data_IF_541492382343
#
_entry.id   IF_541492382343
#
_cell.length_a   1.000
_cell.length_b   1.000
_cell.length_c   1.000
_cell.angle_alpha   90.00
_cell.angle_beta   90.00
_cell.angle_gamma   90.00
#
_symmetry.space_group_name_H-M   'P 1'
#
loop_
_entity.id
_entity.type
_entity.pdbx_description
1 polymer ?
#
# COMPACT_ATOMS: atom_id res chain seq x y z
N UNK A 1 27.16 -26.31 -3.40
CA UNK A 1 26.52 -26.23 -2.61
C UNK A 1 25.67 -27.33 -2.70
N UNK A 2 25.42 -27.69 -0.90
CA UNK A 2 24.83 -28.95 -0.56
C UNK A 2 23.11 -27.99 -0.86
N UNK A 3 22.30 -28.81 -1.37
CA UNK A 3 21.03 -28.95 -1.15
C UNK A 3 20.58 -29.79 -0.26
N UNK A 4 20.29 -29.17 0.86
CA UNK A 4 19.43 -29.10 2.02
C UNK A 4 18.33 -29.91 1.75
N UNK A 5 18.08 -31.84 1.40
CA UNK A 5 16.58 -32.02 1.35
C UNK A 5 15.75 -31.68 2.35
N UNK A 6 14.75 -31.18 1.93
CA UNK A 6 12.80 -31.09 2.25
C UNK A 6 12.78 -32.15 3.76
N UNK A 7 12.98 -31.64 5.14
CA UNK A 7 12.51 -32.67 5.87
C UNK A 7 11.69 -32.16 7.41
N UNK A 8 10.79 -32.87 7.99
CA UNK A 8 10.00 -32.31 8.69
C UNK A 8 10.54 -31.71 9.64
N UNK A 9 11.94 -32.15 10.34
CA UNK A 9 12.59 -31.43 11.05
C UNK A 9 12.67 -29.71 10.85
N UNK A 10 13.47 -29.79 9.42
CA UNK A 10 13.05 -28.30 8.86
C UNK A 10 12.03 -27.33 8.72
N UNK A 11 11.14 -28.66 8.60
CA UNK A 11 9.96 -27.78 8.25
C UNK A 11 9.32 -26.94 9.42
N UNK A 12 9.24 -27.71 10.61
CA UNK A 12 9.07 -27.18 11.68
C UNK A 12 9.85 -26.48 12.68
N UNK A 13 11.50 -26.20 12.25
CA UNK A 13 12.06 -25.07 12.50
C UNK A 13 11.58 -23.98 11.57
N UNK A 14 11.50 -24.08 10.31
CA UNK A 14 11.01 -22.82 9.51
C UNK A 14 9.59 -22.52 10.01
N UNK A 15 8.77 -23.48 10.20
CA UNK A 15 7.24 -23.10 10.55
C UNK A 15 7.71 -22.15 11.95
N UNK A 16 8.65 -22.77 13.03
CA UNK A 16 8.86 -21.53 14.57
C UNK A 16 9.26 -20.33 14.03
N UNK A 17 10.37 -20.68 13.32
CA UNK A 17 10.86 -18.83 12.70
C UNK A 17 9.99 -17.93 11.86
N UNK A 18 9.25 -18.54 11.34
CA UNK A 18 8.21 -17.74 10.56
C UNK A 18 7.23 -17.37 11.77
N UNK A 19 6.78 -18.15 12.35
CA UNK A 19 6.18 -17.14 13.66
C UNK A 19 6.52 -16.18 14.18
N UNK A 20 7.79 -15.42 14.49
CA UNK A 20 8.68 -15.17 15.06
C UNK A 20 8.98 -13.32 14.58
N UNK A 21 8.75 -13.74 12.78
CA UNK A 21 8.91 -12.52 11.90
C UNK A 21 8.06 -12.15 10.83
N UNK A 22 7.17 -11.11 10.43
CA UNK A 22 6.57 -11.31 8.82
C UNK A 22 7.72 -11.62 8.04
N UNK A 23 8.67 -10.92 8.16
CA UNK A 23 9.40 -11.21 7.17
C UNK A 23 10.46 -12.52 6.37
N UNK A 24 9.93 -13.35 5.56
CA UNK A 24 10.14 -14.62 4.83
C UNK A 24 11.49 -14.35 4.88
N UNK A 25 12.44 -13.26 4.38
CA UNK A 25 13.50 -13.87 4.30
C UNK A 25 14.58 -13.72 5.35
N UNK A 26 14.21 -13.09 6.49
CA UNK A 26 14.76 -13.07 7.80
C UNK A 26 14.33 -14.74 8.38
N UNK A 27 12.99 -15.07 8.32
CA UNK A 27 12.72 -16.36 8.76
C UNK A 27 14.02 -17.67 8.12
N UNK A 28 13.74 -17.34 6.81
CA UNK A 28 14.66 -18.57 5.75
C UNK A 28 16.12 -18.40 5.98
N UNK A 29 16.13 -17.37 6.51
CA UNK A 29 17.73 -17.20 7.02
C UNK A 29 18.56 -17.49 7.96
N UNK A 30 17.56 -17.18 9.19
CA UNK A 30 17.39 -17.70 10.31
C UNK A 30 17.96 -19.18 10.47
N UNK A 31 17.30 -19.73 9.57
CA UNK A 31 17.38 -21.32 9.50
C UNK A 31 18.69 -22.00 8.65
N UNK A 32 19.22 -20.89 8.08
CA UNK A 32 20.17 -21.91 6.65
C UNK A 32 19.63 -22.14 5.74
N UNK A 33 18.29 -22.05 5.87
CA UNK A 33 17.97 -22.25 4.02
C UNK A 33 18.52 -21.07 2.92
N UNK A 34 18.63 -21.47 2.05
CA UNK A 34 18.90 -20.35 0.82
C UNK A 34 17.62 -20.17 0.33
N UNK A 35 17.25 -18.83 -0.22
CA UNK A 35 16.03 -18.10 -0.95
C UNK A 35 15.48 -19.08 -1.58
N UNK A 36 16.23 -19.20 -3.06
CA UNK A 36 15.55 -19.94 -3.99
C UNK A 36 15.17 -21.02 -3.63
N UNK A 37 15.93 -21.83 -2.59
CA UNK A 37 15.02 -23.20 -2.55
C UNK A 37 13.66 -22.87 -1.94
N UNK A 38 13.70 -22.30 -0.50
CA UNK A 38 12.67 -22.47 -0.34
C UNK A 38 11.41 -21.82 -1.44
N UNK A 39 11.81 -20.92 -2.15
CA UNK A 39 10.87 -20.66 -3.27
C UNK A 39 10.49 -21.52 -4.18
N UNK A 40 11.30 -22.32 -4.65
CA UNK A 40 11.39 -23.48 -5.48
C UNK A 40 10.48 -24.61 -5.10
N UNK A 41 10.72 -24.90 -3.30
CA UNK A 41 9.83 -25.74 -3.28
C UNK A 41 8.64 -25.39 -3.16
N UNK A 42 8.16 -24.20 -2.71
CA UNK A 42 6.68 -24.14 -2.47
C UNK A 42 6.06 -23.24 -3.92
N UNK A 43 6.60 -23.45 -4.93
CA UNK A 43 6.46 -23.36 -6.17
C UNK A 43 5.55 -24.58 -6.18
N UNK A 44 6.29 -25.67 -6.44
CA UNK A 44 6.14 -27.01 -6.71
C UNK A 44 5.13 -27.23 -5.84
N UNK A 45 5.01 -27.32 -4.18
CA UNK A 45 3.68 -27.48 -3.33
C UNK A 45 2.54 -27.23 -4.18
N UNK A 46 2.77 -25.70 -4.55
CA UNK A 46 1.84 -24.76 -4.91
C UNK A 46 1.10 -25.72 -5.64
N UNK A 47 1.78 -25.79 -7.10
CA UNK A 47 1.63 -26.75 -8.22
C UNK A 47 0.99 -27.96 -7.97
N UNK A 48 1.53 -28.75 -6.91
CA UNK A 48 0.87 -29.72 -6.41
C UNK A 48 -0.88 -29.80 -5.80
N UNK A 49 -0.91 -28.74 -4.90
CA UNK A 49 -2.09 -28.55 -4.25
C UNK A 49 -3.15 -27.88 -5.38
N UNK A 50 -2.82 -27.47 -6.66
CA UNK A 50 -3.45 -26.67 -7.23
C UNK A 50 -3.88 -28.12 -8.44
N UNK A 51 -3.02 -28.94 -8.37
CA UNK A 51 -3.25 -30.11 -9.47
C UNK A 51 -4.13 -31.66 -9.04
N UNK A 52 -3.96 -31.22 -7.14
CA UNK A 52 -4.20 -32.33 -6.39
C UNK A 52 -5.26 -31.63 -5.60
N UNK A 53 -6.51 -31.11 -5.57
CA UNK A 53 -7.11 -30.55 -4.49
C UNK A 53 -7.42 -31.68 -3.48
N UNK A 54 -7.81 -33.16 -4.07
CA UNK A 54 -8.39 -33.93 -2.68
C UNK A 54 -7.44 -34.59 -2.14
N UNK A 55 -5.82 -34.19 -2.57
CA UNK A 55 -4.49 -34.90 -2.14
C UNK A 55 -4.74 -36.37 -2.07
N UNK A 56 -5.01 -37.02 -3.09
CA UNK A 56 -5.60 -38.44 -3.61
C UNK A 56 -4.16 -38.86 -3.68
N UNK A 57 -4.24 -40.18 -3.36
CA UNK A 57 -2.86 -40.85 -3.95
C UNK A 57 -1.47 -40.08 -3.88
N UNK A 58 -1.04 -39.31 -3.04
CA UNK A 58 0.47 -38.71 -2.93
C UNK A 58 1.55 -39.20 -2.81
N UNK A 59 2.62 -39.33 -3.11
CA UNK A 59 4.11 -39.89 -3.28
C UNK A 59 4.01 -39.13 -1.65
N UNK A 60 5.28 -39.83 -1.04
CA UNK A 60 6.06 -39.32 0.28
C UNK A 60 6.19 -38.01 0.10
N UNK A 61 7.14 -37.32 -1.11
CA UNK A 61 8.07 -36.15 -1.36
C UNK A 61 6.60 -35.34 -1.69
N UNK A 62 5.62 -35.35 -2.31
CA UNK A 62 4.59 -34.53 -2.38
C UNK A 62 3.57 -34.50 -0.72
N UNK A 63 3.84 -35.26 -0.12
CA UNK A 63 3.27 -34.93 1.28
C UNK A 63 3.90 -34.22 1.74
N UNK A 64 5.21 -34.30 1.92
CA UNK A 64 6.01 -33.49 2.70
C UNK A 64 6.33 -31.92 2.33
N UNK A 65 6.28 -31.55 0.52
CA UNK A 65 5.62 -30.58 0.37
C UNK A 65 4.38 -29.99 0.53
N UNK A 66 3.20 -30.46 0.39
CA UNK A 66 2.58 -30.48 0.87
C UNK A 66 2.50 -30.11 2.71
N UNK A 67 2.88 -30.40 3.71
CA UNK A 67 2.94 -30.37 5.22
C UNK A 67 4.26 -29.05 4.81
N UNK A 68 5.14 -29.03 3.82
CA UNK A 68 5.72 -27.56 3.91
C UNK A 68 4.75 -25.91 3.28
N UNK A 69 4.01 -26.73 2.70
CA UNK A 69 3.22 -25.42 2.39
C UNK A 69 2.26 -24.89 3.85
N UNK A 70 1.90 -26.23 4.23
CA UNK A 70 0.46 -26.21 5.57
C UNK A 70 0.99 -25.15 6.48
N UNK A 71 2.27 -25.61 6.70
CA UNK A 71 3.01 -25.08 7.77
C UNK A 71 3.30 -23.58 7.52
N UNK A 72 3.82 -23.10 6.47
CA UNK A 72 3.93 -22.10 5.55
C UNK A 72 2.50 -21.21 5.96
N UNK A 73 1.54 -21.34 5.76
CA UNK A 73 0.15 -20.07 5.49
C UNK A 73 -0.47 -20.70 7.56
N UNK A 74 -0.50 -21.43 7.69
CA UNK A 74 -0.83 -21.61 9.51
C UNK A 74 0.24 -20.62 10.10
N UNK A 75 1.78 -20.71 9.78
CA UNK A 75 2.60 -19.61 10.62
C UNK A 75 2.13 -18.18 10.12
N UNK A 76 2.41 -18.19 9.28
CA UNK A 76 1.83 -16.45 8.67
C UNK A 76 0.37 -16.05 9.22
N UNK A 77 -0.88 -16.91 9.13
CA UNK A 77 -1.93 -16.02 9.98
C UNK A 77 -2.02 -16.26 11.40
N UNK A 78 -1.14 -17.46 11.88
CA UNK A 78 -0.40 -16.71 13.43
C UNK A 78 0.29 -15.80 13.67
N UNK A 79 1.16 -15.02 13.08
CA UNK A 79 2.17 -13.74 13.21
C UNK A 79 0.42 -13.04 12.34
N UNK A 80 0.28 -12.89 11.83
CA UNK A 80 -0.99 -12.05 11.22
C UNK A 80 -1.94 -11.48 12.05
N UNK A 81 -2.35 -12.89 12.98
CA UNK A 81 -3.61 -12.47 14.35
C UNK A 81 -2.30 -11.65 15.43
N UNK A 82 -1.02 -12.11 15.64
CA UNK A 82 0.02 -11.37 16.38
C UNK A 82 -0.02 -10.09 16.17
N UNK A 83 0.10 -9.49 14.79
CA UNK A 83 0.05 -8.24 14.59
C UNK A 83 -1.18 -7.47 14.76
N UNK A 84 -2.01 -7.90 14.14
CA UNK A 84 -3.18 -7.41 14.44
C UNK A 84 -3.63 -7.10 15.91
N UNK A 85 -3.30 -8.32 16.58
CA UNK A 85 -4.12 -8.27 18.14
C UNK A 85 -2.76 -6.78 18.63
N UNK A 86 -1.75 -6.89 18.01
CA UNK A 86 -0.37 -5.99 18.63
C UNK A 86 -1.18 -3.76 18.29
N UNK A 87 -1.53 -3.91 17.02
CA UNK A 87 -1.77 -3.02 16.24
C UNK A 87 -3.35 -2.50 17.09
N UNK A 88 -4.19 -3.15 17.66
CA UNK A 88 -5.26 -3.36 18.26
C UNK A 88 -4.81 -3.03 20.18
N UNK A 89 -3.93 -3.58 20.26
CA UNK A 89 -3.64 -2.91 21.76
C UNK A 89 -2.83 -1.40 21.47
N UNK A 90 -2.07 -1.42 20.39
CA UNK A 90 -1.47 -0.11 20.47
C UNK A 90 -2.71 0.85 20.28
N UNK A 91 -3.77 0.68 19.33
CA UNK A 91 -4.84 1.73 18.81
C UNK A 91 -5.29 2.12 20.51
N UNK A 92 -5.93 1.17 21.45
CA UNK A 92 -6.50 1.69 22.91
C UNK A 92 -5.38 1.93 23.43
N UNK A 93 -4.15 2.58 23.63
CA UNK A 93 -3.14 2.95 23.91
C UNK A 93 -3.04 5.01 23.08
N UNK A 94 -2.65 4.29 21.98
CA UNK A 94 -2.02 5.29 21.28
C UNK A 94 -2.88 5.21 19.91
N UNK A 95 -4.04 6.03 19.77
CA UNK A 95 -4.44 5.51 17.83
C UNK A 95 -3.86 6.03 16.70
N UNK A 96 -2.15 6.58 16.93
CA UNK A 96 -1.46 7.24 16.30
C UNK A 96 -0.63 5.75 15.87
N UNK A 97 -0.41 4.71 17.38
CA UNK A 97 0.63 4.13 17.01
C UNK A 97 -0.26 2.71 16.06
N UNK A 98 -1.87 2.76 16.05
CA UNK A 98 -1.99 1.76 15.98
C UNK A 98 -2.54 2.16 13.67
N UNK A 99 -2.23 3.31 13.54
CA UNK A 99 -2.24 4.03 12.02
C UNK A 99 -0.91 3.27 11.54
N UNK A 100 0.31 3.45 12.32
CA UNK A 100 0.98 3.52 11.66
C UNK A 100 1.58 1.49 11.55
N UNK A 101 0.59 0.72 12.44
CA UNK A 101 1.04 -0.57 12.21
C UNK A 101 -0.27 -0.82 11.14
N UNK A 102 -1.16 -0.52 11.22
CA UNK A 102 -2.24 -0.81 9.75
C UNK A 102 -1.84 -0.33 8.52
N UNK A 103 -1.01 0.90 8.35
CA UNK A 103 -0.06 1.19 7.27
C UNK A 103 0.80 0.10 6.83
N UNK A 104 1.72 -0.31 7.60
CA UNK A 104 2.56 -1.08 7.44
C UNK A 104 2.18 -2.64 6.99
N UNK A 105 0.61 -3.14 7.97
CA UNK A 105 0.18 -4.49 7.65
C UNK A 105 -0.72 -4.29 5.80
N UNK A 106 -1.08 -3.70 6.19
CA UNK A 106 -2.41 -3.33 4.36
C UNK A 106 -2.26 -1.97 3.92
N UNK A 107 -0.95 -1.81 3.43
CA UNK A 107 -0.72 -0.45 2.68
C UNK A 107 -1.64 -0.08 1.68
N UNK A 108 -1.99 -0.63 1.20
CA UNK A 108 -3.15 -0.74 0.04
C UNK A 108 -4.15 -0.02 0.30
N UNK A 109 -4.49 -0.54 1.78
CA UNK A 109 -5.81 0.38 2.25
C UNK A 109 -6.26 1.57 3.34
N UNK A 110 -4.85 1.50 3.77
CA UNK A 110 -4.45 2.38 4.58
C UNK A 110 -3.80 3.25 4.80
N UNK A 111 -2.99 3.57 3.66
CA UNK A 111 -1.73 4.55 3.07
C UNK A 111 -2.73 5.93 3.26
N UNK A 112 -1.49 6.99 4.16
CA UNK A 112 -1.84 8.10 4.16
C UNK A 112 -2.42 8.73 2.51
N UNK A 113 -3.35 9.64 2.63
CA UNK A 113 -3.89 10.30 1.31
C UNK A 113 -2.37 10.81 0.76
N UNK A 114 -1.62 10.48 -0.48
CA UNK A 114 -0.69 11.32 -0.88
C UNK A 114 -1.24 12.62 -0.83
N UNK A 115 -0.92 13.48 -0.24
CA UNK A 115 -0.77 15.00 -0.58
C UNK A 115 -0.18 15.45 -1.74
N UNK A 116 -0.13 15.64 -2.36
CA UNK A 116 0.86 16.46 -3.47
C UNK A 116 0.26 17.85 -3.24
N UNK A 117 1.36 18.86 -2.68
CA UNK A 117 1.27 20.16 -2.51
C UNK A 117 1.93 20.58 -3.80
N UNK A 118 1.07 20.94 -4.71
CA UNK A 118 1.66 21.61 -5.79
C UNK A 118 1.87 23.30 -5.41
N UNK A 119 3.56 23.10 -5.14
CA UNK A 119 3.75 24.51 -4.77
C UNK A 119 4.24 25.54 -6.65
N UNK A 120 3.22 25.80 -7.24
CA UNK A 120 3.17 26.74 -8.39
C UNK A 120 4.39 27.94 -8.20
N UNK A 121 5.37 27.89 -8.05
CA UNK A 121 6.44 29.05 -8.31
C UNK A 121 5.98 29.61 -9.86
N UNK A 122 5.25 30.86 -9.28
CA UNK A 122 5.14 31.62 -9.87
C UNK A 122 6.37 33.09 -10.29
N UNK A 123 6.99 32.31 -11.27
CA UNK A 123 8.17 33.52 -11.31
C UNK A 123 7.23 34.96 -11.91
N UNK A 124 7.46 35.98 -10.99
CA UNK A 124 7.01 37.56 -11.13
C UNK A 124 5.82 37.90 -10.79
N UNK A 125 5.35 38.95 -9.97
CA UNK A 125 4.57 39.48 -9.41
C UNK A 125 3.63 38.67 -8.63
N UNK A 126 3.59 39.64 -7.57
CA UNK A 126 2.70 39.77 -6.31
C UNK A 126 1.87 37.88 -5.71
N UNK A 127 2.32 38.03 -4.50
CA UNK A 127 2.23 37.00 -3.57
C UNK A 127 0.37 37.30 -3.30
N UNK A 128 -0.04 36.57 -4.16
CA UNK A 128 -2.12 36.78 -3.99
C UNK A 128 -2.12 34.99 -3.40
N UNK A 129 -1.71 34.40 -2.19
CA UNK A 129 -2.25 33.02 -1.77
C UNK A 129 -4.16 32.76 -2.80
N UNK A 130 -3.84 32.27 -3.55
CA UNK A 130 -5.60 31.65 -4.10
C UNK A 130 -5.95 30.54 -3.88
N UNK A 131 -6.76 30.17 -2.63
CA UNK A 131 -7.57 28.62 -1.92
C UNK A 131 -8.04 28.32 -4.13
N UNK A 132 -7.85 27.13 -4.63
CA UNK A 132 -8.51 26.69 -5.17
C UNK A 132 -9.65 25.23 -5.03
N UNK A 133 -10.21 25.64 -4.79
CA UNK A 133 -11.39 24.45 -4.36
C UNK A 133 -11.32 23.63 -6.07
N UNK A 134 -10.84 22.38 -5.88
CA UNK A 134 -11.43 21.73 -6.88
C UNK A 134 -12.34 20.88 -6.50
N UNK A 135 -13.40 20.96 -7.44
CA UNK A 135 -14.64 19.87 -7.21
C UNK A 135 -14.57 18.35 -7.70
N UNK A 136 -14.82 17.48 -6.76
CA UNK A 136 -14.49 16.17 -7.84
C UNK A 136 -15.45 15.59 -8.84
N UNK A 137 -14.74 16.04 -9.64
CA UNK A 137 -15.60 15.96 -11.03
C UNK A 137 -14.71 14.54 -11.46
N UNK A 138 -15.85 13.34 -11.41
CA UNK A 138 -16.11 12.19 -12.23
C UNK A 138 -15.33 11.94 -13.55
N UNK A 139 -14.12 11.17 -13.15
CA UNK A 139 -13.17 10.22 -13.70
C UNK A 139 -12.97 9.93 -15.54
N UNK A 140 -13.72 10.61 -15.74
CA UNK A 140 -14.12 10.56 -17.14
C UNK A 140 -13.67 12.07 -18.25
N UNK A 141 -13.86 13.20 -17.87
CA UNK A 141 -12.96 14.30 -18.62
C UNK A 141 -11.87 14.73 -18.16
N UNK A 142 -11.02 15.15 -19.68
CA UNK A 142 -9.82 15.42 -19.74
C UNK A 142 -9.78 16.88 -18.88
N UNK A 143 -8.71 16.27 -17.78
CA UNK A 143 -8.71 17.20 -16.41
C UNK A 143 -8.05 18.54 -17.42
N UNK A 144 -7.09 18.67 -18.28
CA UNK A 144 -6.66 19.30 -19.11
C UNK A 144 -7.67 20.60 -19.57
N UNK A 145 -8.52 20.15 -20.03
CA UNK A 145 -9.74 20.94 -20.89
C UNK A 145 -10.43 21.85 -19.38
N UNK A 146 -10.88 20.56 -18.65
CA UNK A 146 -11.42 22.01 -17.92
C UNK A 146 -10.79 22.79 -16.91
N UNK A 147 -9.21 22.42 -16.55
CA UNK A 147 -8.35 23.00 -16.13
C UNK A 147 -8.24 24.36 -16.90
N UNK A 148 -8.45 24.38 -18.31
CA UNK A 148 -8.46 25.55 -19.21
C UNK A 148 -9.55 26.44 -19.60
N UNK A 149 -10.34 25.77 -18.93
CA UNK A 149 -11.51 26.49 -18.80
C UNK A 149 -12.07 27.28 -17.99
N UNK A 150 -11.48 26.75 -16.67
CA UNK A 150 -11.29 27.71 -15.36
C UNK A 150 -10.52 28.70 -15.20
N UNK A 151 -8.98 28.47 -15.92
CA UNK A 151 -8.67 29.60 -16.33
C UNK A 151 -9.19 30.93 -16.76
N UNK A 152 -9.76 30.44 -17.82
CA UNK A 152 -10.24 31.33 -18.67
C UNK A 152 -11.50 32.32 -17.83
N UNK A 153 -12.70 31.48 -17.22
CA UNK A 153 -13.23 31.84 -16.23
C UNK A 153 -13.21 33.06 -15.09
N UNK A 154 -12.21 32.28 -14.64
CA UNK A 154 -11.55 33.48 -13.32
C UNK A 154 -10.37 34.54 -14.29
N UNK A 155 -10.20 34.28 -15.08
CA UNK A 155 -9.64 35.52 -15.94
C UNK A 155 -10.59 36.87 -16.36
N UNK A 156 -11.80 36.09 -16.49
CA UNK A 156 -13.25 36.83 -16.63
C UNK A 156 -13.57 37.60 -15.89
N UNK A 157 -14.00 36.68 -14.97
CA UNK A 157 -14.35 37.37 -13.45
C UNK A 157 -13.06 38.60 -12.74
N UNK A 158 -11.71 38.57 -12.90
CA UNK A 158 -11.08 39.05 -13.03
C UNK A 158 -10.80 41.02 -13.70
N UNK A 159 -11.54 40.57 -14.76
CA UNK A 159 -11.80 41.90 -15.97
C UNK A 159 -12.78 42.22 -15.50
N UNK A 160 -14.02 41.57 -15.57
CA UNK A 160 -15.05 42.24 -15.01
C UNK A 160 -15.03 42.93 -13.71
N UNK A 161 -14.62 42.71 -12.44
CA UNK A 161 -14.54 43.01 -11.40
C UNK A 161 -13.46 44.68 -11.49
N UNK A 162 -12.48 44.27 -12.21
CA UNK A 162 -11.63 45.66 -12.67
C UNK A 162 -12.14 46.25 -13.67
N UNK A 163 -13.06 46.07 -14.01
CA UNK A 163 -14.21 46.98 -15.15
C UNK A 163 -15.35 47.77 -13.68
N UNK A 164 -15.81 46.53 -13.13
CA UNK A 164 -16.26 47.54 -12.28
C UNK A 164 -16.00 48.65 -11.09
N UNK A 165 -14.86 48.26 -11.41
CA UNK A 165 -14.16 49.53 -10.34
C UNK A 165 -13.25 50.29 -10.72
N UNK A 166 -13.58 50.40 -12.21
CA UNK A 166 -13.38 51.64 -13.35
C UNK A 166 -14.12 52.41 -13.14
N UNK A 167 -15.60 51.93 -13.14
CA UNK A 167 -16.61 53.02 -13.52
C UNK A 167 -17.36 53.44 -12.42
N UNK A 168 -16.84 53.08 -11.28
CA UNK A 168 -17.49 53.05 -10.21
C UNK A 168 -16.59 54.49 -9.55
N UNK A 169 -15.47 55.00 -10.09
CA UNK A 169 -14.35 56.22 -9.74
C UNK A 169 -14.68 57.43 -11.05
N UNK A 170 -15.54 57.26 -11.63
CA UNK A 170 -15.48 58.67 -12.57
C UNK A 170 -17.16 59.60 -12.34
N UNK A 171 -17.64 59.40 -11.21
CA UNK A 171 -18.57 60.48 -10.82
C UNK A 171 -18.56 60.91 -9.48
N UNK A 172 -17.68 61.82 -9.01
CA UNK A 172 -18.20 62.91 -7.65
C UNK A 172 -16.52 63.67 -7.78
N UNK A 173 -16.89 64.48 -8.89
CA UNK A 173 -16.44 66.07 -8.70
C UNK A 173 -16.87 66.73 -9.65
N UNK A 174 -18.08 67.62 -9.15
CA UNK A 174 -18.71 69.28 -8.81
C UNK A 174 -19.73 69.31 -7.89
#
# INVERSE_FOLDING_TARGET
MGTRALTRDLIKRLATALTKTPLTEVAVGSIGLPKSTYYHWKALAQDIADGNPDRDNLSPNDELLLEFLDAIERSRAKVGQKLSDAALKGAMQDPRVAIDILQRMFPDQFAAPARREIVIRQEGGEAGTGIALIPTTTIDQDIAQVLAQQQQDALQLAKTRTKELSSDHSTDSD
#
